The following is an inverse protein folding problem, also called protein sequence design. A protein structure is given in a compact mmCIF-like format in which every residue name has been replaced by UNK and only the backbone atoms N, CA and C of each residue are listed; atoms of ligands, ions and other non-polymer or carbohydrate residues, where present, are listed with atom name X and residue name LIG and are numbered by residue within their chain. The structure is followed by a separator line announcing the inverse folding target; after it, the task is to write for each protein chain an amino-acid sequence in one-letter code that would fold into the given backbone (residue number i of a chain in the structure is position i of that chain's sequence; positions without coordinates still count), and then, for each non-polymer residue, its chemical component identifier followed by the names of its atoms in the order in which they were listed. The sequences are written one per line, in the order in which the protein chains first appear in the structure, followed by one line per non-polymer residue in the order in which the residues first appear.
data_IF_522621344222
#
_entry.id   IF_522621344222
#
_cell.length_a   1.000
_cell.length_b   1.000
_cell.length_c   1.000
_cell.angle_alpha   90.00
_cell.angle_beta   90.00
_cell.angle_gamma   90.00
#
_symmetry.space_group_name_H-M   'P 1'
#
loop_
_entity.id
_entity.type
_entity.pdbx_description
1 polymer ?
#
# COMPACT_ATOMS: atom_id res chain seq x y z
N UNK A 1 -1.27 -1.03 -24.64
CA UNK A 1 -1.26 -1.15 -23.70
C UNK A 1 -1.24 -2.35 -23.48
N UNK A 2 -0.33 -2.59 -22.28
CA UNK A 2 -0.03 -4.05 -21.88
C UNK A 2 -1.52 -4.05 -20.81
N UNK A 3 -2.21 -5.40 -20.80
CA UNK A 3 -3.04 -5.72 -19.96
C UNK A 3 -2.74 -5.93 -18.51
N UNK A 4 -2.83 -5.79 -17.31
CA UNK A 4 -2.36 -5.85 -15.96
C UNK A 4 -1.89 -6.93 -15.68
N UNK A 5 -2.34 -8.21 -16.38
CA UNK A 5 -2.53 -9.66 -15.88
C UNK A 5 -0.74 -9.93 -16.59
N UNK A 6 -0.57 -9.27 -17.50
CA UNK A 6 0.97 -9.25 -18.38
C UNK A 6 2.09 -8.64 -17.00
N UNK A 7 1.93 -7.91 -15.78
CA UNK A 7 2.65 -7.29 -14.94
C UNK A 7 2.71 -8.54 -13.79
N UNK A 8 3.99 -9.53 -13.68
CA UNK A 8 3.59 -10.35 -13.01
C UNK A 8 3.96 -9.65 -11.34
N UNK A 9 3.33 -10.51 -10.17
CA UNK A 9 2.98 -10.06 -9.24
C UNK A 9 4.64 -10.36 -8.56
N UNK A 10 5.25 -9.56 -8.03
CA UNK A 10 6.12 -9.43 -7.20
C UNK A 10 5.81 -9.30 -5.40
N UNK A 11 7.43 -10.11 -4.94
CA UNK A 11 7.56 -9.60 -3.38
C UNK A 11 8.89 -9.37 -3.64
N UNK A 12 8.80 -8.59 -2.37
CA UNK A 12 10.16 -7.58 -2.04
C UNK A 12 10.32 -7.28 -0.65
N UNK A 13 11.42 -7.24 -0.38
CA UNK A 13 11.56 -6.84 1.26
C UNK A 13 11.00 -5.27 0.87
N UNK A 14 10.62 -4.62 2.01
CA UNK A 14 10.25 -3.04 1.87
C UNK A 14 9.57 -2.52 3.32
N UNK A 15 9.91 -1.31 3.96
CA UNK A 15 9.89 -0.58 4.93
C UNK A 15 8.50 0.77 4.71
N UNK A 16 7.54 0.28 5.42
CA UNK A 16 7.01 1.58 5.26
C UNK A 16 7.48 2.56 5.47
N UNK A 17 7.52 3.70 4.88
CA UNK A 17 8.05 5.25 5.80
C UNK A 17 7.05 5.86 5.08
N UNK A 18 5.97 6.07 5.42
CA UNK A 18 4.87 6.96 5.22
C UNK A 18 3.76 6.39 4.63
N UNK A 19 2.66 7.40 5.48
CA UNK A 19 1.20 6.57 5.71
C UNK A 19 0.40 8.09 5.15
N UNK A 20 -0.67 7.92 4.52
CA UNK A 20 -1.50 9.27 4.15
C UNK A 20 -2.84 8.82 4.26
N UNK A 21 -3.85 8.92 4.51
CA UNK A 21 -5.78 8.78 4.38
C UNK A 21 -5.98 10.45 3.49
N UNK A 22 -6.57 9.88 3.09
CA UNK A 22 -6.78 10.64 1.94
C UNK A 22 -9.09 11.07 2.01
N UNK A 23 -9.68 11.66 2.17
CA UNK A 23 -11.35 11.74 2.57
C UNK A 23 -11.74 12.31 1.75
N UNK A 24 -12.35 11.67 1.20
CA UNK A 24 -13.75 12.06 -0.31
C UNK A 24 -14.73 12.75 0.74
N UNK A 25 -15.31 13.91 0.03
CA UNK A 25 -16.94 14.02 0.61
C UNK A 25 -17.36 14.46 -0.77
N UNK A 26 -18.77 14.47 -1.04
CA UNK A 26 -19.36 14.43 -2.02
C UNK A 26 -20.86 14.88 -1.57
N UNK A 27 -20.86 16.23 -1.55
CA UNK A 27 -21.85 17.54 -1.41
C UNK A 27 -23.06 16.70 -1.60
N UNK A 28 -23.34 16.37 -3.10
CA UNK A 28 -24.18 16.34 -3.38
C UNK A 28 -24.79 14.77 -2.93
N UNK A 29 -24.34 14.01 -2.44
CA UNK A 29 -24.90 13.03 -2.24
C UNK A 29 -25.01 12.43 -0.50
N UNK A 30 -24.56 13.11 -0.12
CA UNK A 30 -23.89 13.40 1.53
C UNK A 30 -23.41 12.19 1.80
N UNK A 31 -22.61 11.33 0.81
CA UNK A 31 -21.87 10.49 0.99
C UNK A 31 -20.28 11.05 1.25
N UNK A 32 -19.24 10.14 1.82
CA UNK A 32 -17.89 10.27 2.46
C UNK A 32 -17.35 8.95 1.95
N UNK A 33 -15.82 9.32 1.36
CA UNK A 33 -15.10 7.51 1.99
C UNK A 33 -13.60 8.17 2.00
N UNK A 34 -12.70 7.38 2.97
CA UNK A 34 -11.56 7.06 3.04
C UNK A 34 -10.94 6.48 2.13
N UNK A 35 -9.76 7.09 1.63
CA UNK A 35 -8.90 5.95 1.23
C UNK A 35 -7.49 5.75 1.68
N UNK A 36 -6.67 5.14 2.01
CA UNK A 36 -5.76 4.56 2.55
C UNK A 36 -4.57 4.70 1.31
N UNK A 37 -3.00 5.18 1.90
CA UNK A 37 -1.82 5.27 1.56
C UNK A 37 -1.02 4.72 1.89
N UNK A 38 -0.07 4.10 1.51
CA UNK A 38 1.17 4.20 2.32
C UNK A 38 2.53 3.72 1.33
N UNK A 39 3.77 4.53 1.71
CA UNK A 39 5.39 4.78 0.79
C UNK A 39 6.10 3.75 1.39
N UNK A 40 6.35 2.56 0.45
CA UNK A 40 6.80 1.30 0.75
C UNK A 40 8.29 2.25 0.42
N UNK A 41 9.35 2.21 0.76
CA UNK A 41 10.53 2.21 0.10
C UNK A 41 11.16 0.90 0.89
N UNK A 42 11.63 0.12 -1.13
CA UNK A 42 12.65 -1.25 -1.13
C UNK A 42 14.15 -0.91 -0.63
N UNK A 43 15.10 -2.15 -0.52
CA UNK A 43 16.53 -1.68 -0.64
C UNK A 43 16.97 -1.00 -1.53
N UNK A 44 16.47 -0.51 -2.88
CA UNK A 44 17.41 -0.31 -3.57
C UNK A 44 16.81 1.18 -3.17
N UNK A 45 16.17 1.82 -2.36
CA UNK A 45 15.84 3.45 -1.93
C UNK A 45 14.80 4.08 -2.37
N UNK A 46 13.97 2.99 -3.70
CA UNK A 46 12.96 3.74 -4.50
C UNK A 46 12.15 3.01 -3.98
N UNK A 47 10.90 4.28 -3.72
CA UNK A 47 9.39 4.72 -3.38
C UNK A 47 8.55 4.03 -4.08
N UNK A 48 7.30 3.47 -3.66
CA UNK A 48 6.10 3.07 -4.15
C UNK A 48 5.44 3.10 -3.22
N UNK A 49 4.65 4.39 -3.76
CA UNK A 49 3.02 4.64 -2.89
C UNK A 49 1.68 3.40 -3.40
N UNK A 50 1.12 2.77 -2.15
CA UNK A 50 -0.34 2.11 -3.08
C UNK A 50 -1.24 2.27 -2.07
N UNK A 51 -2.60 2.24 -2.61
CA UNK A 51 -3.31 2.17 -1.91
C UNK A 51 -3.86 1.38 -1.33
N UNK A 52 -4.25 0.72 0.22
CA UNK A 52 -4.42 -0.22 1.01
C UNK A 52 -5.88 -0.15 1.23
N UNK A 53 -6.80 -1.75 1.58
CA UNK A 53 -7.60 -1.51 2.25
C UNK A 53 -7.80 -1.43 3.36
N UNK A 54 -8.90 -0.92 3.86
CA UNK A 54 -9.28 -0.61 4.83
C UNK A 54 -8.49 -1.49 6.09
N UNK A 55 -8.89 -2.75 5.77
CA UNK A 55 -8.49 -3.81 6.94
C UNK A 55 -6.67 -3.90 7.26
N UNK A 56 -6.20 -3.45 6.38
CA UNK A 56 -4.92 -3.15 6.52
C UNK A 56 -4.07 -2.13 6.56
N UNK A 57 -4.97 -1.06 6.27
CA UNK A 57 -4.54 0.36 6.73
C UNK A 57 -4.50 0.66 8.22
N UNK A 58 -5.30 -0.39 8.92
CA UNK A 58 -4.96 -0.33 10.29
C UNK A 58 -3.95 -1.22 10.98
N UNK A 59 -3.45 -2.24 10.02
CA UNK A 59 -2.41 -2.99 10.56
C UNK A 59 -0.89 -2.94 10.56
N UNK A 60 -1.14 -1.64 9.18
CA UNK A 60 0.12 -1.44 8.61
C UNK A 60 0.57 0.11 9.60
N UNK A 61 2.31 0.08 10.30
CA UNK A 61 2.76 1.46 10.66
C UNK A 61 3.88 1.73 10.28
N UNK A 62 4.15 3.20 10.42
CA UNK A 62 5.32 3.47 9.68
C UNK A 62 6.56 3.24 10.04
N UNK A 63 7.61 2.68 9.66
CA UNK A 63 8.39 2.03 10.28
C UNK A 63 8.64 0.12 10.00
N UNK A 64 6.97 -0.10 9.79
CA UNK A 64 7.11 -1.60 9.44
C UNK A 64 8.11 -1.90 8.64
N UNK A 65 8.92 -2.84 8.83
CA UNK A 65 8.99 -3.52 7.64
C UNK A 65 8.58 -4.96 7.53
N UNK A 66 8.85 -5.21 6.21
CA UNK A 66 8.44 -6.79 5.68
C UNK A 66 8.52 -7.11 4.66
N UNK A 67 7.74 -8.20 4.24
CA UNK A 67 7.48 -8.52 2.60
C UNK A 67 6.51 -7.76 2.02
N UNK A 68 6.55 -7.04 0.91
CA UNK A 68 5.30 -6.50 0.04
C UNK A 68 5.43 -7.25 -0.86
N UNK A 69 3.94 -7.53 -1.16
CA UNK A 69 3.32 -8.14 -2.30
C UNK A 69 2.45 -7.30 -3.18
N UNK A 70 2.98 -6.92 -4.42
CA UNK A 70 2.17 -6.18 -5.36
C UNK A 70 2.40 -6.63 -6.69
N UNK A 71 1.29 -5.82 -7.54
CA UNK A 71 1.25 -6.07 -8.90
C UNK A 71 1.10 -5.29 -9.87
N UNK A 72 2.46 -4.62 -10.27
CA UNK A 72 1.79 -2.98 -10.82
C UNK A 72 1.89 -2.08 -10.16
N UNK A 73 0.72 -1.35 -9.73
CA UNK A 73 0.28 -0.24 -8.88
C UNK A 73 -0.52 -0.75 -7.74
N UNK A 74 -0.73 -2.38 -7.92
CA UNK A 74 -2.02 -2.80 -6.98
C UNK A 74 -0.89 -3.15 -6.05
N UNK A 75 -1.62 -2.87 -4.94
CA UNK A 75 -1.44 -3.79 -3.36
C UNK A 75 -1.87 -5.15 -3.16
N UNK A 76 -1.25 -6.24 -3.11
CA UNK A 76 -1.59 -7.22 -2.72
C UNK A 76 -1.82 -8.10 -1.47
N UNK A 77 -0.58 -7.20 -0.76
CA UNK A 77 -0.56 -7.72 0.67
C UNK A 77 0.78 -7.39 1.37
N UNK A 78 0.42 -7.02 2.81
CA UNK A 78 2.57 -7.18 3.26
C UNK A 78 1.98 -8.15 4.71
N UNK A 79 3.51 -9.02 4.41
CA UNK A 79 3.62 -9.56 5.95
C UNK A 79 4.59 -8.78 6.38
N UNK A 80 4.53 -8.35 7.61
CA UNK A 80 5.85 -7.59 8.63
C UNK A 80 6.47 -9.02 9.12
N UNK A 81 7.45 -8.64 9.01
CA UNK A 81 8.44 -8.87 9.49
C UNK A 81 8.37 -9.30 11.38
N UNK A 82 8.06 -10.56 11.57
CA UNK A 82 7.83 -11.09 13.36
C UNK A 82 9.00 -10.41 13.98
N UNK A 83 9.75 -9.82 14.19
CA UNK A 83 10.63 -9.83 15.23
C UNK A 83 10.09 -9.80 16.77
N UNK A 84 10.89 -10.96 16.90
CA UNK A 84 10.54 -11.57 18.70
C UNK A 84 12.17 -11.12 19.46
#
# INVERSE_FOLDING_TARGET
MVPEQCVPRLSVPATVVARRRAHHYNGGTHTSSTSYYATFQFESVDRLELRLPWRDAGLIAEGDHGMLHFQGTRYLGFDRDSTV
#
